data_IF_676193100977
#
_entry.id   IF_676193100977
#
_cell.length_a   1.000
_cell.length_b   1.000
_cell.length_c   1.000
_cell.angle_alpha   90.00
_cell.angle_beta   90.00
_cell.angle_gamma   90.00
#
_symmetry.space_group_name_H-M   'P 1'
#
loop_
_entity.id
_entity.type
_entity.pdbx_description
1 polymer ?
#
# COMPACT_ATOMS: atom_id res chain seq x y z
N UNK A 1 -25.19 17.01 -2.06
CA UNK A 1 -24.56 17.48 -3.76
C UNK A 1 -25.27 16.93 -4.58
N UNK A 2 -25.61 17.08 -5.79
CA UNK A 2 -26.55 16.44 -6.68
C UNK A 2 -26.19 14.70 -6.98
N UNK A 3 -24.67 14.43 -6.80
CA UNK A 3 -24.23 13.50 -6.76
C UNK A 3 -25.31 12.27 -5.89
N UNK A 4 -25.22 12.56 -4.80
CA UNK A 4 -26.35 12.12 -3.73
C UNK A 4 -27.69 12.03 -3.66
N UNK A 5 -28.12 12.88 -4.22
CA UNK A 5 -29.54 12.92 -4.67
C UNK A 5 -29.42 12.05 -5.41
N UNK A 6 -28.85 12.14 -7.05
CA UNK A 6 -28.61 10.93 -7.85
C UNK A 6 -28.42 9.09 -7.17
N UNK A 7 -27.98 9.41 -6.31
CA UNK A 7 -27.70 8.35 -5.94
C UNK A 7 -28.98 7.71 -5.23
N UNK A 8 -29.15 8.15 -4.22
CA UNK A 8 -30.90 8.36 -3.27
C UNK A 8 -31.73 7.71 -4.45
N UNK A 9 -32.12 8.31 -5.71
CA UNK A 9 -32.83 8.30 -6.53
C UNK A 9 -33.07 6.64 -7.15
N UNK A 10 -31.43 6.55 -7.63
CA UNK A 10 -31.60 5.08 -7.99
C UNK A 10 -31.71 3.59 -6.89
N UNK A 11 -31.22 4.62 -5.48
CA UNK A 11 -31.31 3.27 -4.80
C UNK A 11 -33.02 2.98 -3.90
N UNK A 12 -33.67 4.33 -4.33
CA UNK A 12 -35.29 4.52 -4.54
C UNK A 12 -35.55 3.47 -5.48
N UNK A 13 -35.47 4.06 -6.99
CA UNK A 13 -35.55 2.93 -7.43
C UNK A 13 -35.48 1.70 -7.68
N UNK A 14 -34.31 1.13 -6.92
CA UNK A 14 -34.22 0.20 -7.31
C UNK A 14 -34.91 -1.03 -6.02
N UNK A 15 -35.12 -0.22 -4.71
CA UNK A 15 -35.82 -0.61 -3.69
C UNK A 15 -37.53 -1.54 -4.42
N UNK A 16 -38.24 -0.11 -4.96
CA UNK A 16 -39.44 -0.08 -5.96
C UNK A 16 -39.69 -1.16 -6.86
N UNK A 17 -38.49 -1.61 -7.10
CA UNK A 17 -38.53 -2.47 -8.45
C UNK A 17 -38.85 -4.27 -7.61
N UNK A 18 -37.66 -4.18 -6.50
CA UNK A 18 -37.80 -5.18 -5.73
C UNK A 18 -38.98 -5.25 -5.09
N UNK A 19 -39.26 -4.47 -4.81
CA UNK A 19 -40.90 -4.94 -3.96
C UNK A 19 -42.20 -4.72 -4.80
N UNK A 20 -41.99 -5.07 -6.35
CA UNK A 20 -43.05 -4.75 -7.38
C UNK A 20 -42.62 -6.38 -8.30
N UNK A 21 -41.57 -6.87 -8.18
CA UNK A 21 -40.74 -8.53 -9.00
C UNK A 21 -40.95 -9.32 -8.04
N UNK A 22 -41.10 -10.75 -8.57
CA UNK A 22 -41.01 -11.78 -7.92
C UNK A 22 -39.61 -11.91 -7.44
N UNK A 23 -38.90 -12.79 -6.59
CA UNK A 23 -37.02 -12.17 -6.38
C UNK A 23 -36.02 -12.99 -7.11
N UNK A 24 -37.02 -14.19 -7.77
CA UNK A 24 -36.04 -14.46 -9.09
C UNK A 24 -35.59 -13.73 -10.54
N UNK A 25 -37.38 -13.21 -10.96
CA UNK A 25 -37.20 -12.07 -11.87
C UNK A 25 -36.37 -10.91 -11.31
N UNK A 26 -36.31 -10.43 -10.56
CA UNK A 26 -35.32 -9.30 -10.18
C UNK A 26 -34.24 -9.39 -9.84
N UNK A 27 -33.42 -10.75 -9.11
CA UNK A 27 -32.19 -11.15 -9.23
C UNK A 27 -31.99 -11.26 -11.17
N UNK A 28 -32.44 -11.84 -11.43
CA UNK A 28 -32.49 -11.51 -13.62
C UNK A 28 -31.77 -10.64 -14.04
N UNK A 29 -33.04 -9.70 -13.78
CA UNK A 29 -33.21 -8.40 -14.26
C UNK A 29 -31.81 -7.51 -13.85
N UNK A 30 -31.97 -7.57 -12.61
CA UNK A 30 -30.36 -6.55 -11.92
C UNK A 30 -29.65 -7.19 -12.49
N UNK A 31 -29.01 -8.52 -12.96
CA UNK A 31 -27.90 -9.04 -13.09
C UNK A 31 -27.44 -8.88 -14.52
N UNK A 32 -28.73 -8.84 -15.02
CA UNK A 32 -28.81 -8.07 -16.60
C UNK A 32 -28.65 -6.69 -16.87
N UNK A 33 -29.16 -5.85 -16.12
CA UNK A 33 -29.06 -4.84 -16.00
C UNK A 33 -27.39 -3.78 -15.63
N UNK A 34 -27.00 -5.06 -14.65
CA UNK A 34 -25.33 -4.32 -14.51
C UNK A 34 -24.83 -4.97 -15.35
N UNK A 35 -24.91 -5.57 -15.91
CA UNK A 35 -24.12 -6.71 -17.34
C UNK A 35 -24.38 -5.44 -18.43
N UNK A 36 -25.50 -5.15 -18.97
CA UNK A 36 -25.21 -4.11 -19.63
C UNK A 36 -24.70 -2.74 -19.65
N UNK A 37 -24.74 -2.07 -18.43
CA UNK A 37 -24.80 -0.97 -18.14
C UNK A 37 -22.79 -0.89 -17.74
N UNK A 38 -22.60 -1.99 -17.18
CA UNK A 38 -21.03 -2.64 -17.64
C UNK A 38 -20.38 -2.39 -19.11
N UNK A 39 -21.11 -3.36 -20.45
CA UNK A 39 -20.69 -3.30 -21.19
C UNK A 39 -20.77 -2.27 -22.13
N UNK A 40 -21.43 -0.87 -21.67
CA UNK A 40 -22.24 -0.17 -22.65
C UNK A 40 -20.60 1.24 -21.56
N UNK A 41 -20.55 1.01 -20.53
CA UNK A 41 -19.56 1.74 -20.13
C UNK A 41 -18.00 1.62 -20.69
N UNK A 42 -17.81 0.06 -21.05
CA UNK A 42 -16.81 -0.25 -21.51
C UNK A 42 -16.52 0.15 -22.73
N UNK A 43 -17.22 -0.07 -23.92
CA UNK A 43 -17.84 0.65 -25.38
C UNK A 43 -17.27 2.06 -25.13
N UNK A 44 -18.15 2.47 -24.41
CA UNK A 44 -18.06 4.51 -24.22
C UNK A 44 -16.63 4.36 -24.09
N UNK A 45 -15.86 3.61 -22.94
CA UNK A 45 -14.35 4.10 -22.33
C UNK A 45 -13.29 3.39 -24.04
N UNK A 46 -13.81 2.84 -24.67
CA UNK A 46 -13.21 2.21 -25.74
C UNK A 46 -13.17 3.34 -27.08
N UNK A 47 -14.52 3.53 -27.04
CA UNK A 47 -14.89 4.81 -28.09
C UNK A 47 -13.76 5.95 -27.74
N UNK A 48 -14.05 6.51 -26.30
CA UNK A 48 -13.44 7.47 -26.10
C UNK A 48 -11.58 7.39 -26.34
N UNK A 49 -11.48 6.31 -25.66
CA UNK A 49 -9.92 5.76 -26.24
C UNK A 49 -9.23 5.82 -27.04
N UNK A 50 -10.15 5.35 -28.08
CA UNK A 50 -9.52 5.49 -30.09
C UNK A 50 -10.28 6.82 -30.24
N UNK A 51 -10.87 7.23 -29.84
CA UNK A 51 -11.15 8.99 -30.57
C UNK A 51 -10.39 9.90 -29.64
N UNK A 52 -8.72 9.69 -28.98
CA UNK A 52 -8.07 10.11 -28.22
C UNK A 52 -8.92 11.37 -27.07
N UNK A 53 -9.92 11.36 -27.37
CA UNK A 53 -10.49 11.98 -25.61
C UNK A 53 -9.48 11.40 -24.50
N UNK A 54 -9.72 10.51 -24.32
CA UNK A 54 -9.35 9.77 -23.21
C UNK A 54 -7.98 9.66 -23.29
N UNK A 55 -6.95 10.09 -22.76
CA UNK A 55 -5.38 10.04 -22.94
C UNK A 55 -5.49 8.10 -23.07
N UNK A 56 -5.05 7.30 -23.90
CA UNK A 56 -4.59 6.10 -24.44
C UNK A 56 -3.60 5.62 -22.94
N UNK A 57 -3.65 4.45 -22.40
CA UNK A 57 -3.60 3.96 -21.50
C UNK A 57 -1.71 3.88 -21.47
N UNK A 58 -0.89 5.35 -21.32
CA UNK A 58 -0.10 4.95 -21.80
C UNK A 58 1.20 4.83 -21.15
N UNK A 59 2.97 4.74 -20.61
CA UNK A 59 3.44 4.86 -20.00
C UNK A 59 3.90 4.23 -18.30
N UNK A 60 2.95 4.98 -17.83
CA UNK A 60 2.90 4.50 -16.48
C UNK A 60 2.43 3.17 -15.97
N UNK A 61 1.36 2.77 -16.67
CA UNK A 61 0.38 1.85 -16.44
C UNK A 61 1.04 0.77 -17.33
N UNK A 62 1.88 0.82 -18.27
CA UNK A 62 2.71 -0.63 -18.69
C UNK A 62 3.70 -0.41 -18.13
N UNK A 63 4.15 0.12 -16.65
CA UNK A 63 4.81 -0.43 -15.98
C UNK A 63 4.45 -1.43 -14.81
N UNK A 64 3.26 -1.41 -15.04
CA UNK A 64 2.35 -2.40 -14.11
C UNK A 64 2.29 -4.11 -14.29
N UNK A 65 2.40 -4.46 -15.96
CA UNK A 65 2.44 -5.06 -16.36
C UNK A 65 4.49 -5.65 -16.76
N UNK A 66 5.29 -4.77 -17.19
CA UNK A 66 6.58 -4.96 -17.66
C UNK A 66 7.24 -3.88 -16.89
N UNK A 67 8.04 -4.45 -15.97
CA UNK A 67 8.88 -3.55 -15.30
C UNK A 67 10.19 -3.00 -15.53
N UNK A 68 9.84 -3.49 -17.26
CA UNK A 68 11.64 -3.30 -17.67
C UNK A 68 11.02 -2.11 -18.86
N UNK A 69 9.60 -1.98 -19.01
CA UNK A 69 9.23 -0.62 -19.81
C UNK A 69 9.65 0.56 -19.46
N UNK A 70 9.65 0.97 -18.38
CA UNK A 70 9.76 2.16 -17.70
C UNK A 70 11.38 2.43 -17.71
N UNK A 71 12.17 1.70 -17.40
CA UNK A 71 13.48 1.69 -17.56
C UNK A 71 14.60 2.27 -19.01
N UNK A 72 13.33 1.95 -20.13
CA UNK A 72 13.46 1.71 -21.62
C UNK A 72 12.83 3.28 -22.30
N UNK A 73 12.10 3.33 -21.66
CA UNK A 73 11.12 4.46 -22.27
C UNK A 73 10.59 5.78 -21.74
N UNK A 74 10.58 5.50 -20.46
CA UNK A 74 10.44 6.72 -19.34
C UNK A 74 11.20 6.68 -17.77
N UNK A 75 13.05 7.13 -18.77
CA UNK A 75 13.89 7.28 -17.60
C UNK A 75 13.54 8.04 -16.12
N UNK A 76 12.84 8.98 -16.46
CA UNK A 76 12.36 9.88 -15.22
C UNK A 76 11.60 8.75 -13.86
N UNK A 77 10.88 7.90 -14.29
CA UNK A 77 10.27 6.88 -13.93
C UNK A 77 11.20 5.98 -13.02
N UNK A 78 11.63 5.86 -13.76
CA UNK A 78 12.92 4.73 -13.34
C UNK A 78 14.09 5.39 -12.17
N UNK A 79 14.19 6.35 -12.09
CA UNK A 79 15.37 7.44 -11.36
C UNK A 79 14.57 6.86 -10.00
N UNK A 80 13.59 6.82 -10.21
CA UNK A 80 12.83 6.94 -8.59
C UNK A 80 12.20 5.89 -7.63
N UNK A 81 13.27 6.11 -6.57
CA UNK A 81 13.67 4.57 -5.97
C UNK A 81 12.03 4.00 -5.70
N UNK A 82 11.07 4.74 -5.44
CA UNK A 82 9.58 3.88 -5.15
C UNK A 82 8.72 3.16 -6.33
N UNK A 83 9.15 3.61 -7.30
CA UNK A 83 8.80 2.83 -8.93
C UNK A 83 10.10 1.59 -8.64
N UNK A 84 10.87 1.50 -8.37
CA UNK A 84 11.28 -0.10 -8.58
C UNK A 84 10.57 -1.19 -7.55
N UNK A 85 10.74 -2.10 -8.08
CA UNK A 85 10.32 -3.27 -7.71
C UNK A 85 10.59 -3.69 -6.33
N UNK A 86 9.74 -4.43 -5.83
CA UNK A 86 10.46 -4.91 -4.49
C UNK A 86 10.89 -5.54 -3.64
N UNK A 87 12.06 -5.51 -2.85
CA UNK A 87 13.07 -6.10 -2.27
C UNK A 87 12.47 -7.12 -1.59
N UNK A 88 12.54 -7.88 -0.91
CA UNK A 88 12.37 -9.00 0.17
C UNK A 88 12.57 -8.66 1.53
N UNK A 89 13.75 -7.53 1.72
CA UNK A 89 14.10 -7.17 2.73
C UNK A 89 12.61 -5.76 3.00
N UNK A 90 12.37 -5.41 1.93
CA UNK A 90 11.13 -4.28 2.02
C UNK A 90 10.33 -4.73 2.94
N UNK A 91 9.44 -6.02 2.28
CA UNK A 91 8.50 -6.52 3.21
C UNK A 91 8.57 -7.01 4.83
N UNK A 92 9.99 -7.27 4.97
CA UNK A 92 10.27 -7.62 6.28
C UNK A 92 10.44 -6.41 7.42
N UNK A 93 11.33 -5.56 6.55
CA UNK A 93 11.51 -4.30 7.08
C UNK A 93 9.44 -3.40 7.70
N UNK A 94 8.91 -3.99 6.35
CA UNK A 94 7.49 -2.84 6.79
C UNK A 94 6.53 -3.66 7.73
N UNK A 95 6.39 -5.22 7.19
CA UNK A 95 5.89 -5.71 7.78
C UNK A 95 5.88 -6.91 8.53
N UNK A 96 6.73 -7.12 8.98
CA UNK A 96 7.67 -8.04 10.12
C UNK A 96 7.10 -8.90 9.71
N UNK A 97 6.72 -9.62 11.23
CA UNK A 97 6.93 -11.56 11.30
C UNK A 97 5.16 -11.87 10.89
N UNK A 98 4.42 -10.44 10.15
CA UNK A 98 2.76 -10.34 10.29
C UNK A 98 2.55 -11.26 8.96
N UNK A 99 4.03 -11.07 7.86
CA UNK A 99 4.43 -11.72 6.41
C UNK A 99 3.93 -13.43 6.43
N UNK A 100 4.70 -13.55 7.53
CA UNK A 100 4.01 -15.38 8.16
C UNK A 100 2.49 -15.43 8.64
N UNK A 101 2.18 -14.64 8.47
CA UNK A 101 0.76 -15.24 9.84
C UNK A 101 -0.38 -14.85 7.89
N UNK A 102 -0.20 -13.96 7.48
CA UNK A 102 -0.81 -13.16 6.35
C UNK A 102 -1.25 -14.25 5.32
N UNK A 103 -0.41 -15.46 4.59
CA UNK A 103 -0.45 -16.80 3.84
C UNK A 103 -1.30 -17.36 4.23
N UNK A 104 -1.26 -17.64 6.19
CA UNK A 104 -2.07 -18.38 6.76
C UNK A 104 -3.18 -18.34 6.66
N UNK A 105 -3.86 -16.63 7.21
CA UNK A 105 -4.91 -16.10 7.34
C UNK A 105 -6.12 -15.67 6.13
N UNK A 106 -4.99 -15.72 4.45
CA UNK A 106 -5.81 -15.96 3.45
C UNK A 106 -6.01 -17.71 3.17
N UNK A 107 -5.34 -18.83 3.65
CA UNK A 107 -6.04 -19.55 3.48
C UNK A 107 -7.18 -20.01 4.08
N UNK A 108 -6.93 -19.79 5.53
CA UNK A 108 -8.18 -19.38 6.21
C UNK A 108 -9.74 -18.99 5.24
N UNK A 109 -9.66 -17.72 4.38
CA UNK A 109 -10.52 -17.33 4.09
C UNK A 109 -11.01 -18.08 3.07
N UNK A 110 -10.15 -18.80 2.45
CA UNK A 110 -10.07 -19.97 1.25
C UNK A 110 -11.17 -21.19 1.90
N UNK A 111 -10.75 -21.82 2.95
CA UNK A 111 -11.52 -22.79 4.15
C UNK A 111 -13.33 -22.32 3.63
N UNK A 112 -13.46 -21.31 4.11
CA UNK A 112 -15.11 -20.69 4.66
C UNK A 112 -15.29 -19.57 3.24
N UNK A 113 -15.69 -20.14 2.38
CA UNK A 113 -15.65 -19.08 1.07
C UNK A 113 -17.28 -18.78 1.13
N UNK A 114 -16.82 -17.30 1.76
CA UNK A 114 -18.30 -16.43 1.66
C UNK A 114 -17.52 -15.03 1.34
N UNK A 115 -18.91 -14.30 1.02
CA UNK A 115 -19.27 -13.26 0.07
C UNK A 115 -17.26 -12.03 0.36
N UNK A 116 -17.73 -12.07 1.88
CA UNK A 116 -16.41 -11.58 2.52
C UNK A 116 -14.92 -11.97 2.71
N UNK A 117 -14.78 -12.72 2.41
CA UNK A 117 -13.96 -13.89 2.15
C UNK A 117 -13.11 -14.21 0.89
N UNK A 118 -14.39 -14.00 -0.19
CA UNK A 118 -13.67 -13.99 -1.39
C UNK A 118 -13.09 -12.35 -1.80
N UNK A 119 -13.89 -11.52 -1.31
CA UNK A 119 -13.30 -9.90 -1.42
C UNK A 119 -11.66 -9.79 -0.65
N UNK A 120 -11.57 -10.67 0.58
CA UNK A 120 -10.16 -10.40 1.31
C UNK A 120 -9.25 -11.16 0.36
N UNK A 121 -9.44 -12.40 -0.41
CA UNK A 121 -8.79 -13.23 -0.77
C UNK A 121 -8.64 -12.87 -2.17
N UNK A 122 -8.89 -12.22 -3.03
CA UNK A 122 -8.98 -11.43 -4.20
C UNK A 122 -8.19 -10.35 -4.06
N UNK A 123 -8.10 -9.53 -2.57
CA UNK A 123 -7.51 -8.29 -2.38
C UNK A 123 -6.29 -8.60 -2.19
N UNK A 124 -6.19 -9.62 -1.53
CA UNK A 124 -4.77 -10.01 -0.93
C UNK A 124 -4.17 -10.50 -2.34
N UNK A 125 -4.37 -10.97 -3.29
CA UNK A 125 -4.06 -11.54 -4.31
C UNK A 125 -3.18 -10.59 -5.12
N UNK A 126 -4.21 -9.76 -5.56
CA UNK A 126 -3.94 -8.93 -6.41
C UNK A 126 -3.23 -7.53 -5.88
N UNK A 127 -3.32 -7.16 -4.36
CA UNK A 127 -2.38 -6.31 -3.29
C UNK A 127 -0.96 -6.89 -3.32
N UNK A 128 -0.68 -8.29 -3.20
CA UNK A 128 0.53 -9.20 -3.27
C UNK A 128 1.34 -8.77 -4.64
N UNK A 129 0.60 -8.78 -5.38
CA UNK A 129 1.14 -9.02 -7.10
C UNK A 129 1.70 -7.39 -7.13
N UNK A 130 0.92 -6.37 -7.09
CA UNK A 130 1.08 -4.71 -7.39
C UNK A 130 2.27 -4.49 -6.45
N UNK A 131 2.17 -5.01 -5.13
CA UNK A 131 3.13 -4.56 -3.99
C UNK A 131 4.74 -5.39 -4.69
N UNK A 132 4.52 -6.73 -4.86
CA UNK A 132 6.17 -6.95 -5.76
C UNK A 132 6.73 -6.33 -6.95
N UNK A 133 5.37 -5.53 -8.13
CA UNK A 133 5.83 -4.89 -9.37
C UNK A 133 6.53 -3.60 -8.92
N UNK A 134 6.07 -2.87 -7.55
CA UNK A 134 7.00 -1.25 -7.34
C UNK A 134 6.47 -1.35 -5.88
N UNK A 135 7.57 -1.05 -4.80
CA UNK A 135 7.77 -0.49 -3.42
C UNK A 135 6.38 0.34 -3.14
N UNK A 136 6.67 1.46 -3.74
CA UNK A 136 4.78 2.30 -3.84
C UNK A 136 3.65 1.71 -3.19
N UNK A 137 3.67 0.55 -3.92
CA UNK A 137 2.17 -0.29 -3.69
C UNK A 137 1.92 -1.29 -2.52
N UNK A 138 3.47 -1.20 -2.01
CA UNK A 138 3.05 -1.82 -0.76
C UNK A 138 2.27 -1.08 0.33
N UNK A 139 1.80 0.02 0.39
CA UNK A 139 0.78 0.48 1.51
C UNK A 139 -0.63 -0.16 0.55
N UNK A 140 -1.04 -0.27 -0.53
CA UNK A 140 -2.08 -1.12 -0.61
C UNK A 140 -1.96 -2.59 0.08
N UNK A 141 -0.75 -3.35 0.12
CA UNK A 141 -0.97 -4.82 0.59
C UNK A 141 -1.20 -4.49 2.22
N UNK A 142 -1.01 -3.53 2.98
CA UNK A 142 -0.72 -3.26 4.09
C UNK A 142 -1.97 -3.30 4.89
N UNK A 143 -3.21 -3.20 4.48
CA UNK A 143 -4.10 -3.23 5.20
C UNK A 143 -4.79 -4.59 5.45
N UNK A 144 -4.82 -5.65 3.93
CA UNK A 144 -5.12 -6.54 3.77
C UNK A 144 -4.19 -7.92 5.04
N UNK A 145 -2.88 -7.53 4.66
CA UNK A 145 -1.65 -8.01 5.35
C UNK A 145 -2.48 -8.39 7.19
N UNK A 146 -3.16 -6.70 7.67
CA UNK A 146 -3.35 -6.60 9.17
C UNK A 146 -4.45 -7.54 9.30
N UNK A 147 -5.52 -7.58 8.01
CA UNK A 147 -6.67 -8.15 8.24
C UNK A 147 -6.36 -9.80 8.07
N UNK A 148 -5.71 -10.46 7.13
CA UNK A 148 -5.60 -11.68 7.61
C UNK A 148 -4.22 -12.12 8.13
N UNK A 149 -3.45 -11.42 8.87
CA UNK A 149 -2.49 -11.99 10.06
C UNK A 149 -3.71 -11.91 11.42
N UNK A 150 -4.46 -11.26 11.58
CA UNK A 150 -5.14 -11.06 12.36
C UNK A 150 -6.46 -12.15 12.28
N UNK A 151 -6.99 -12.77 11.50
CA UNK A 151 -7.73 -13.79 11.30
C UNK A 151 -6.99 -15.36 11.90
N UNK A 152 -5.49 -15.18 11.31
CA UNK A 152 -5.02 -16.14 11.50
C UNK A 152 -4.35 -16.36 13.07
N UNK A 153 -4.00 -14.97 13.83
CA UNK A 153 -3.89 -14.91 15.19
C UNK A 153 -4.88 -15.24 15.87
N UNK A 154 -6.17 -14.94 15.56
CA UNK A 154 -7.37 -15.19 16.12
C UNK A 154 -7.70 -17.10 16.47
N UNK A 155 -7.48 -17.49 15.19
CA UNK A 155 -7.98 -18.81 14.92
C UNK A 155 -6.57 -19.53 16.34
N UNK A 156 -5.16 -18.60 16.07
CA UNK A 156 -4.32 -19.62 16.66
C UNK A 156 -5.32 -19.66 18.58
N UNK A 157 -5.38 -18.13 19.02
CA UNK A 157 -5.90 -17.96 20.03
C UNK A 157 -7.13 -19.03 20.33
N UNK A 158 -8.02 -19.52 19.62
CA UNK A 158 -9.40 -19.69 19.99
C UNK A 158 -8.84 -21.05 20.23
N UNK A 159 -7.91 -22.39 19.03
CA UNK A 159 -7.25 -23.24 19.14
C UNK A 159 -6.64 -23.43 20.53
N UNK A 160 -6.02 -22.49 21.01
CA UNK A 160 -5.28 -22.91 22.41
C UNK A 160 -5.82 -22.10 24.11
N UNK A 161 -6.82 -21.15 23.51
CA UNK A 161 -6.97 -20.43 24.67
C UNK A 161 -8.63 -20.72 25.05
N UNK A 162 -9.21 -21.08 23.90
CA UNK A 162 -11.18 -21.89 24.55
C UNK A 162 -10.73 -22.90 24.25
N UNK A 163 -11.16 -23.38 25.85
CA UNK A 163 -11.55 -25.18 26.05
C UNK A 163 -12.61 -24.98 25.80
N UNK A 164 -12.87 -26.01 24.37
CA UNK A 164 -14.00 -26.75 24.25
C UNK A 164 -14.21 -27.49 25.28
N UNK A 165 -15.09 -27.23 26.18
CA UNK A 165 -15.86 -28.32 26.70
C UNK A 165 -16.25 -29.27 26.18
N UNK A 166 -16.18 -30.72 25.64
CA UNK A 166 -16.44 -31.59 25.17
C UNK A 166 -18.01 -31.31 25.73
N UNK A 167 -18.61 -31.21 24.43
CA UNK A 167 -20.45 -31.27 24.70
C UNK A 167 -20.35 -32.92 24.23
N UNK A 168 -20.96 -33.36 25.52
CA UNK A 168 -21.21 -34.65 25.71
C UNK A 168 -22.36 -34.71 24.17
N UNK A 169 -21.86 -36.02 23.39
CA UNK A 169 -22.67 -35.98 22.31
C UNK A 169 -24.22 -36.32 23.00
N UNK A 170 -24.96 -35.36 22.57
CA UNK A 170 -26.66 -35.54 22.95
C UNK A 170 -26.71 -36.98 22.33
N UNK A 171 -27.37 -37.68 23.60
CA UNK A 171 -27.52 -38.95 23.18
C UNK A 171 -28.68 -39.34 22.25
N UNK A 172 -28.44 -39.63 20.65
CA UNK A 172 -29.67 -40.12 19.70
C UNK A 172 -29.96 -41.24 19.88
N UNK A 173 -30.58 -41.45 21.39
CA UNK A 173 -31.49 -42.43 21.23
C UNK A 173 -31.76 -43.50 20.04
N UNK A 174 -31.04 -44.04 19.45
CA UNK A 174 -31.26 -45.42 18.62
C UNK A 174 -30.31 -46.67 18.89
N UNK A 175 -30.83 -47.34 19.14
CA UNK A 175 -31.16 -48.43 19.69
C UNK A 175 -29.53 -49.63 18.89
N UNK A 176 -28.89 -50.41 19.43
CA UNK A 176 -27.90 -51.64 19.55
C UNK A 176 -26.57 -50.67 19.15
N UNK A 177 -25.99 -50.38 20.69
CA UNK A 177 -24.55 -50.66 20.42
C UNK A 177 -23.87 -51.03 21.84
N UNK A 178 -24.28 -52.18 22.64
CA UNK A 178 -24.32 -52.84 23.42
C UNK A 178 -22.55 -53.70 23.71
N UNK A 179 -22.35 -53.04 22.31
CA UNK A 179 -20.30 -54.25 21.98
C UNK A 179 -19.74 -52.83 22.27
N UNK A 180 -20.02 -51.65 21.96
CA UNK A 180 -18.98 -50.01 22.89
C UNK A 180 -19.46 -50.18 24.43
N UNK A 181 -20.32 -50.47 25.19
CA UNK A 181 -20.28 -50.32 26.49
C UNK A 181 -19.10 -51.64 26.79
N UNK A 182 -19.19 -52.66 26.56
CA UNK A 182 -18.99 -53.82 27.30
C UNK A 182 -16.76 -53.67 26.65
N UNK A 183 -16.52 -52.62 25.95
CA UNK A 183 -15.25 -52.60 25.29
C UNK A 183 -14.83 -51.55 26.59
N UNK A 184 -15.90 -50.95 26.89
CA UNK A 184 -15.46 -49.22 27.66
C UNK A 184 -15.21 -50.17 29.23
N UNK A 185 -15.96 -51.47 29.73
CA UNK A 185 -16.10 -51.51 30.78
C UNK A 185 -14.72 -52.34 31.37
N UNK A 186 -13.75 -52.68 30.32
CA UNK A 186 -13.38 -53.83 30.53
C UNK A 186 -11.55 -53.12 30.50
N UNK A 187 -11.52 -51.31 30.57
CA UNK A 187 -10.52 -50.55 31.29
C UNK A 187 -10.63 -50.46 32.71
N UNK A 188 -9.88 -50.95 33.33
CA UNK A 188 -9.95 -50.35 35.08
C UNK A 188 -9.58 -48.75 35.16
N UNK A 189 -10.81 -48.75 36.13
CA UNK A 189 -10.79 -46.92 36.45
C UNK A 189 -9.65 -46.28 36.90
N UNK A 190 -8.28 -47.34 37.77
CA UNK A 190 -7.05 -47.04 37.69
C UNK A 190 -6.35 -46.25 36.79
N UNK A 191 -6.43 -46.45 35.25
CA UNK A 191 -5.75 -46.20 34.72
C UNK A 191 -6.18 -45.40 33.91
N UNK A 192 -8.11 -44.87 33.98
CA UNK A 192 -8.81 -43.70 34.08
C UNK A 192 -8.40 -42.65 34.73
N UNK A 193 -8.29 -42.70 36.13
CA UNK A 193 -7.46 -41.24 36.96
C UNK A 193 -6.39 -40.92 37.05
N UNK A 194 -4.91 -41.69 36.35
CA UNK A 194 -3.99 -41.39 36.49
C UNK A 194 -3.61 -40.38 35.31
N UNK A 195 -4.30 -40.22 33.90
CA UNK A 195 -3.65 -39.63 32.85
C UNK A 195 -4.59 -38.02 32.93
N UNK A 196 -5.71 -37.97 33.75
CA UNK A 196 -6.27 -36.93 33.67
C UNK A 196 -5.30 -35.69 34.45
N UNK A 197 -4.95 -35.58 35.72
CA UNK A 197 -3.97 -34.34 36.09
C UNK A 197 -2.87 -33.84 34.95
N UNK A 198 -1.96 -35.29 34.36
CA UNK A 198 -0.68 -34.88 33.17
C UNK A 198 -1.34 -33.85 32.05
N UNK A 199 -2.23 -34.57 31.63
CA UNK A 199 -2.90 -33.75 30.45
C UNK A 199 -3.31 -32.38 30.89
N UNK A 200 -4.08 -32.20 31.70
CA UNK A 200 -4.24 -30.98 32.67
C UNK A 200 -2.94 -29.79 32.86
N UNK A 201 -1.99 -30.13 33.10
CA UNK A 201 -0.92 -29.60 33.75
C UNK A 201 -0.24 -29.44 32.03
N UNK A 202 -0.10 -30.01 31.16
CA UNK A 202 0.48 -30.37 29.74
C UNK A 202 -0.77 -28.84 28.93
N UNK A 203 -1.49 -28.90 29.42
CA UNK A 203 -2.49 -28.22 28.74
C UNK A 203 -2.73 -26.75 29.22
N UNK A 204 -2.65 -26.70 30.01
CA UNK A 204 -2.53 -25.16 30.92
C UNK A 204 -1.04 -24.43 30.73
N UNK A 205 -0.13 -25.43 30.99
CA UNK A 205 1.65 -24.99 30.67
C UNK A 205 1.31 -24.69 29.14
N UNK A 206 0.82 -25.35 28.33
CA UNK A 206 1.11 -24.63 27.08
C UNK A 206 -0.10 -23.60 26.15
N UNK A 207 -0.98 -23.51 27.40
CA UNK A 207 -1.55 -21.87 27.19
C UNK A 207 -0.58 -21.07 27.81
N UNK A 208 -0.30 -21.22 28.43
CA UNK A 208 0.71 -20.36 29.10
C UNK A 208 1.69 -19.90 28.16
N UNK A 209 2.32 -20.73 28.05
CA UNK A 209 3.64 -20.38 26.59
C UNK A 209 2.89 -20.03 25.62
N UNK A 210 1.79 -20.60 25.21
CA UNK A 210 1.36 -19.75 24.02
C UNK A 210 0.62 -18.34 24.37
N UNK A 211 -0.09 -18.16 25.27
CA UNK A 211 -0.19 -16.93 25.65
C UNK A 211 0.84 -15.92 25.74
N UNK A 212 1.81 -16.13 26.54
CA UNK A 212 3.45 -15.52 26.52
C UNK A 212 3.79 -15.26 25.00
N UNK A 213 4.32 -16.58 24.46
CA UNK A 213 4.60 -16.39 23.29
C UNK A 213 4.07 -15.00 22.11
N UNK A 214 3.06 -15.30 22.22
CA UNK A 214 1.95 -14.14 21.52
C UNK A 214 1.84 -12.98 22.15
N UNK A 215 1.90 -12.59 23.30
CA UNK A 215 2.28 -11.55 23.74
C UNK A 215 3.32 -10.78 23.56
N UNK A 216 4.61 -11.42 23.72
CA UNK A 216 5.66 -11.27 23.25
C UNK A 216 6.03 -10.74 22.42
N UNK A 217 5.45 -11.46 20.89
CA UNK A 217 5.86 -11.34 19.63
C UNK A 217 4.89 -9.87 19.11
N UNK A 218 4.00 -9.65 19.73
CA UNK A 218 2.95 -8.37 19.71
C UNK A 218 3.91 -7.06 20.46
N UNK A 219 4.74 -7.36 21.59
CA UNK A 219 5.74 -6.41 21.75
C UNK A 219 6.40 -5.91 21.10
N UNK A 220 7.22 -6.93 20.44
CA UNK A 220 8.00 -6.54 19.59
C UNK A 220 7.92 -6.13 18.45
N UNK A 221 6.74 -6.46 18.26
CA UNK A 221 6.13 -5.80 16.31
C UNK A 221 6.09 -4.24 16.92
N UNK A 222 4.95 -3.79 17.89
CA UNK A 222 4.89 -2.53 18.13
C UNK A 222 6.54 -1.53 18.30
N UNK A 223 7.18 -2.18 18.92
CA UNK A 223 8.38 -1.90 19.18
C UNK A 223 9.13 -1.82 17.78
N UNK A 224 9.43 -2.75 16.82
CA UNK A 224 9.68 -2.44 15.79
C UNK A 224 8.72 -1.49 14.92
N UNK A 225 7.79 -1.39 14.53
CA UNK A 225 6.72 -0.37 14.16
C UNK A 225 7.21 1.44 14.87
N UNK A 226 7.48 1.03 15.64
CA UNK A 226 7.65 2.41 16.72
C UNK A 226 9.16 3.13 16.11
N UNK A 227 10.26 1.93 15.70
CA UNK A 227 11.56 2.14 15.52
C UNK A 227 11.28 2.74 13.91
N UNK A 228 10.91 2.46 13.10
CA UNK A 228 10.73 1.82 11.45
C UNK A 228 9.76 3.65 11.86
N UNK A 229 8.98 3.85 12.24
CA UNK A 229 7.99 5.29 11.97
C UNK A 229 8.96 6.00 11.84
N UNK A 230 9.57 6.15 13.23
CA UNK A 230 10.80 7.32 14.21
C UNK A 230 11.75 7.33 13.28
N UNK A 231 12.66 6.39 12.58
CA UNK A 231 13.96 6.37 11.57
C UNK A 231 13.61 6.19 10.48
N UNK A 232 13.13 5.85 9.86
CA UNK A 232 12.68 5.70 8.35
C UNK A 232 11.73 6.76 7.74
N UNK A 233 10.42 7.22 8.27
CA UNK A 233 9.29 7.35 7.93
C UNK A 233 9.02 9.41 8.69
N UNK A 234 9.87 9.58 9.88
CA UNK A 234 9.15 10.55 10.31
C UNK A 234 11.11 11.75 10.08
N UNK A 235 11.94 11.23 9.38
CA UNK A 235 13.39 11.82 9.00
C UNK A 235 12.91 13.06 8.37
N UNK A 236 12.78 14.40 8.94
CA UNK A 236 12.47 15.73 7.42
C UNK A 236 13.79 15.40 6.45
N UNK A 237 13.72 15.50 4.85
CA UNK A 237 14.08 15.37 4.16
C UNK A 237 14.97 16.66 3.84
N UNK A 238 13.91 17.40 4.70
CA UNK A 238 14.56 19.27 4.00
C UNK A 238 15.97 19.72 5.14
N UNK A 239 15.93 19.18 6.16
CA UNK A 239 17.23 19.71 7.16
C UNK A 239 17.78 18.04 7.12
N UNK A 240 19.01 18.10 6.65
CA UNK A 240 20.18 17.01 7.04
C UNK A 240 21.08 16.95 8.17
N UNK A 241 21.19 16.15 9.05
CA UNK A 241 22.05 15.58 10.24
C UNK A 241 22.82 14.70 10.49
N UNK A 242 24.32 15.31 10.22
CA UNK A 242 25.02 14.54 10.28
C UNK A 242 25.87 14.24 11.65
N UNK A 243 26.31 13.47 12.20
CA UNK A 243 27.23 13.05 13.55
C UNK A 243 28.25 13.55 13.18
N UNK A 244 29.73 14.16 13.54
CA UNK A 244 30.97 14.20 13.24
C UNK A 244 31.01 13.34 14.63
N UNK A 245 32.56 12.95 14.30
CA UNK A 245 33.25 12.15 15.04
C UNK A 245 33.54 11.84 16.38
N UNK A 246 33.60 13.74 16.90
CA UNK A 246 33.22 14.14 18.38
C UNK A 246 31.88 14.03 18.81
N UNK A 247 31.18 13.22 18.02
CA UNK A 247 29.58 13.09 19.06
C UNK A 247 29.05 14.51 18.35
N UNK A 248 29.54 15.61 17.76
CA UNK A 248 28.58 16.92 17.41
C UNK A 248 27.41 16.23 16.96
N UNK A 249 26.70 17.09 16.02
CA UNK A 249 25.68 17.02 15.27
C UNK A 249 25.53 18.51 14.55
N UNK A 250 26.82 17.93 13.07
CA UNK A 250 26.01 19.00 12.30
C UNK A 250 24.90 19.58 11.49
N UNK A 251 24.24 20.35 11.73
CA UNK A 251 23.10 20.43 10.90
C UNK A 251 23.12 20.88 9.19
N UNK A 252 23.26 20.58 8.29
CA UNK A 252 22.77 21.26 7.00
C UNK A 252 21.33 21.42 6.47
N UNK A 253 21.59 22.98 6.47
CA UNK A 253 19.48 23.87 6.42
C UNK A 253 19.78 24.47 5.00
N UNK A 254 21.18 24.47 3.94
CA UNK A 254 20.99 25.35 3.45
C UNK A 254 19.79 24.84 2.78
N UNK A 255 18.67 24.18 2.15
CA UNK A 255 17.65 24.19 1.85
C UNK A 255 16.71 25.21 2.18
N UNK A 256 16.45 24.68 3.23
CA UNK A 256 15.59 25.95 4.31
C UNK A 256 15.54 27.17 3.75
N UNK A 257 16.83 27.52 4.27
CA UNK A 257 17.69 28.88 3.88
C UNK A 257 17.09 29.57 2.54
N UNK A 258 17.63 28.71 1.61
CA UNK A 258 17.07 28.63 0.00
C UNK A 258 15.74 29.21 0.08
N UNK A 259 14.72 28.49 0.92
CA UNK A 259 13.36 28.78 0.16
C UNK A 259 12.85 29.78 1.50
N UNK A 260 13.30 29.97 2.25
CA UNK A 260 13.25 31.28 2.91
C UNK A 260 13.83 32.55 2.18
N UNK A 261 14.90 32.42 1.71
CA UNK A 261 15.27 33.75 0.49
C UNK A 261 14.40 33.66 -0.24
N UNK A 262 14.14 32.87 -1.01
CA UNK A 262 12.70 33.14 -2.28
C UNK A 262 11.86 33.66 -1.54
N UNK A 263 11.23 33.46 -0.68
CA UNK A 263 10.12 33.52 -0.03
C UNK A 263 10.07 35.30 0.04
N UNK A 264 11.24 35.79 0.84
CA UNK A 264 11.83 37.27 1.41
C UNK A 264 11.77 37.82 -0.13
N UNK A 265 12.58 37.83 -0.44
CA UNK A 265 13.35 38.56 -1.69
C UNK A 265 13.00 38.51 -3.01
N UNK A 266 11.85 37.59 -3.34
CA UNK A 266 11.13 37.73 -4.94
C UNK A 266 9.78 37.89 -4.77
N UNK A 267 9.49 38.04 -5.43
CA UNK A 267 7.47 38.71 -5.75
C UNK A 267 6.77 37.35 -5.52
N UNK A 268 5.55 37.60 -5.21
CA UNK A 268 4.40 35.99 -5.03
C UNK A 268 4.24 35.47 -6.35
N UNK A 269 4.25 36.17 -7.53
CA UNK A 269 3.93 35.38 -8.13
C UNK A 269 5.20 35.16 -9.36
N UNK A 270 6.35 35.04 -9.01
CA UNK A 270 7.63 34.67 -9.44
C UNK A 270 8.10 33.20 -9.15
N UNK A 271 8.19 32.97 -10.84
CA UNK A 271 8.36 31.68 -11.62
C UNK A 271 9.23 30.61 -11.28
N UNK A 272 9.80 29.97 -10.32
CA UNK A 272 10.50 29.20 -10.36
C UNK A 272 11.00 28.24 -10.77
N UNK A 273 12.22 28.11 -11.78
CA UNK A 273 12.73 26.51 -12.45
C UNK A 273 13.45 25.87 -11.42
N UNK A 274 13.21 24.65 -11.19
CA UNK A 274 14.50 23.41 -10.73
C UNK A 274 13.95 22.27 -11.12
N UNK A 275 15.04 21.56 -10.26
CA UNK A 275 14.35 19.82 -10.59
C UNK A 275 13.04 20.12 -9.76
N UNK A 276 12.78 18.66 -10.51
CA UNK A 276 11.36 18.83 -10.42
C UNK A 276 10.84 17.98 -8.74
N UNK A 277 11.44 17.41 -8.46
CA UNK A 277 11.74 16.72 -6.74
C UNK A 277 11.33 18.09 -6.14
N UNK A 278 12.01 19.12 -6.09
CA UNK A 278 12.01 20.33 -5.25
C UNK A 278 10.19 21.32 -5.65
N UNK A 279 9.69 20.92 -6.15
CA UNK A 279 8.74 21.37 -6.51
C UNK A 279 7.41 21.91 -5.51
N UNK A 280 7.33 20.17 -4.65
CA UNK A 280 6.04 20.53 -3.34
C UNK A 280 6.91 21.10 -2.62
N UNK A 281 8.37 21.37 -2.17
CA UNK A 281 8.93 22.25 -1.01
C UNK A 281 8.78 23.56 -1.45
N UNK A 282 9.10 24.28 -2.92
CA UNK A 282 9.75 25.42 -3.18
C UNK A 282 8.04 25.79 -3.30
N UNK A 283 6.70 25.32 -3.62
CA UNK A 283 5.67 25.73 -2.90
C UNK A 283 5.23 25.70 -1.45
N UNK A 284 5.48 24.59 -1.08
CA UNK A 284 5.23 24.88 0.80
C UNK A 284 5.68 25.68 1.28
N UNK A 285 7.22 25.52 1.16
CA UNK A 285 7.91 26.66 2.14
C UNK A 285 8.42 27.92 1.15
N UNK A 286 8.47 28.10 0.34
CA UNK A 286 8.76 29.49 -0.63
C UNK A 286 7.59 30.10 -0.85
N UNK A 287 6.61 29.37 -1.01
CA UNK A 287 4.99 30.05 -1.48
C UNK A 287 5.26 30.65 -3.41
N UNK A 288 6.02 29.88 -3.77
CA UNK A 288 5.95 30.69 -5.29
C UNK A 288 5.81 29.24 -6.22
N UNK A 289 5.14 29.61 -7.08
CA UNK A 289 4.53 28.80 -8.42
C UNK A 289 6.04 28.36 -9.03
N UNK A 290 6.12 27.34 -9.38
CA UNK A 290 6.75 25.79 -9.93
C UNK A 290 6.29 25.73 -11.36
N UNK A 291 7.45 25.77 -12.42
CA UNK A 291 7.45 25.21 -13.63
C UNK A 291 6.78 23.78 -13.83
N UNK A 292 7.82 22.58 -12.99
CA UNK A 292 8.02 21.41 -12.71
C UNK A 292 7.56 20.99 -10.92
N UNK A 293 6.83 19.68 -10.70
CA UNK A 293 6.97 19.14 -9.49
C UNK A 293 6.77 17.54 -9.66
N UNK A 294 6.56 17.06 -8.09
CA UNK A 294 7.07 15.82 -7.81
C UNK A 294 5.98 15.01 -8.43
N UNK A 295 4.61 15.60 -8.99
CA UNK A 295 3.55 14.68 -9.37
C UNK A 295 4.09 14.57 -10.74
N UNK A 296 5.21 14.80 -11.71
CA UNK A 296 5.40 14.08 -12.82
C UNK A 296 4.00 13.70 -14.06
N UNK A 297 3.28 14.15 -13.86
CA UNK A 297 2.21 13.70 -14.59
C UNK A 297 2.84 14.04 -16.25
N UNK A 298 3.15 15.10 -16.63
CA UNK A 298 3.67 15.59 -17.96
C UNK A 298 4.89 15.79 -17.94
N UNK A 299 5.53 14.20 -18.66
CA UNK A 299 6.88 13.94 -19.18
C UNK A 299 7.26 14.91 -19.81
N UNK A 300 6.60 14.96 -21.01
CA UNK A 300 6.97 16.34 -22.02
C UNK A 300 7.23 17.59 -21.64
N UNK A 301 6.86 17.93 -20.61
CA UNK A 301 7.26 19.65 -20.07
C UNK A 301 8.09 19.09 -19.09
N UNK A 302 8.29 18.41 -18.54
CA UNK A 302 9.44 17.83 -17.41
C UNK A 302 10.83 17.55 -18.26
N UNK A 303 11.10 17.22 -19.89
CA UNK A 303 11.83 17.07 -20.51
C UNK A 303 12.03 18.34 -21.14
N UNK A 304 11.54 19.26 -21.48
CA UNK A 304 11.79 20.52 -21.51
C UNK A 304 12.43 21.57 -20.82
N UNK A 305 11.90 21.20 -19.80
CA UNK A 305 12.54 22.08 -18.59
C UNK A 305 14.02 21.67 -18.09
N UNK A 306 14.08 20.21 -18.59
CA UNK A 306 15.39 19.28 -18.56
C UNK A 306 16.31 20.13 -19.55
N UNK A 307 15.83 19.95 -20.45
CA UNK A 307 16.42 20.48 -22.01
C UNK A 307 16.79 22.05 -21.71
N UNK A 308 16.27 22.87 -21.05
CA UNK A 308 16.71 24.26 -20.51
C UNK A 308 17.30 24.17 -19.39
N UNK A 309 17.70 23.50 -18.60
CA UNK A 309 18.06 23.33 -17.54
C UNK A 309 19.90 22.44 -18.01
N UNK A 310 19.86 21.82 -18.94
CA UNK A 310 21.33 20.75 -19.59
C UNK A 310 21.47 21.37 -20.96
N UNK A 311 21.59 22.57 -21.20
CA UNK A 311 21.61 23.27 -22.52
C UNK A 311 22.41 24.24 -22.49
N UNK A 312 22.82 24.58 -23.71
CA UNK A 312 23.68 26.21 -23.74
C UNK A 312 23.05 27.20 -23.73
N UNK A 313 23.02 28.23 -23.49
CA UNK A 313 22.95 29.57 -23.02
C UNK A 313 21.52 29.92 -24.39
N UNK A 314 21.90 29.85 -25.44
CA UNK A 314 21.36 30.36 -26.82
C UNK A 314 20.04 29.23 -27.13
N UNK A 315 20.24 28.26 -26.42
CA UNK A 315 18.93 27.26 -26.37
C UNK A 315 18.09 27.13 -24.93
N UNK A 316 18.88 27.40 -24.19
CA UNK A 316 18.17 27.78 -22.83
C UNK A 316 17.57 29.04 -22.82
N UNK A 317 18.01 29.49 -22.73
CA UNK A 317 17.10 31.51 -22.56
C UNK A 317 16.10 31.61 -23.49
N UNK A 318 16.11 31.08 -24.85
CA UNK A 318 14.55 31.06 -25.39
C UNK A 318 13.22 30.34 -24.90
N UNK A 319 13.82 29.52 -24.25
CA UNK A 319 12.61 28.38 -23.22
C UNK A 319 12.35 29.01 -22.25
N UNK A 320 13.41 29.47 -21.44
CA UNK A 320 13.01 29.96 -20.41
C UNK A 320 12.53 31.45 -20.24
N UNK A 321 12.26 31.95 -21.46
CA UNK A 321 11.19 33.20 -21.73
C UNK A 321 10.06 32.51 -22.31
N UNK A 322 9.89 31.83 -22.74
CA UNK A 322 8.44 31.04 -23.09
C UNK A 322 7.67 30.98 -22.22
N UNK A 323 8.37 30.23 -21.16
CA UNK A 323 7.89 29.81 -19.77
C UNK A 323 8.12 31.12 -18.91
N UNK A 324 8.24 31.92 -19.11
CA UNK A 324 8.14 33.27 -18.26
C UNK A 324 8.87 33.40 -16.85
N UNK A 325 10.01 32.47 -17.03
CA UNK A 325 11.28 31.63 -15.70
C UNK A 325 11.78 32.97 -15.36
N UNK A 326 11.63 33.62 -13.76
CA UNK A 326 11.91 34.49 -13.17
C UNK A 326 13.44 33.94 -12.62
N UNK A 327 13.58 32.76 -11.84
CA UNK A 327 14.40 32.13 -11.18
C UNK A 327 14.59 31.21 -11.01
N UNK A 328 16.03 30.13 -11.35
CA UNK A 328 16.47 29.07 -11.57
C UNK A 328 16.96 29.20 -10.57
N UNK A 329 16.40 27.72 -9.45
CA UNK A 329 16.82 27.06 -8.30
C UNK A 329 17.94 25.63 -8.84
N UNK A 330 19.20 26.23 -8.71
CA UNK A 330 20.01 25.15 -8.19
C UNK A 330 21.16 24.23 -7.29
N UNK A 331 20.70 23.05 -7.04
CA UNK A 331 21.85 22.63 -5.98
C UNK A 331 22.57 22.39 -6.64
N UNK A 332 24.16 22.56 -6.02
CA UNK A 332 25.19 22.59 -6.28
C UNK A 332 26.18 22.66 -5.11
N UNK A 333 27.22 21.56 -5.25
CA UNK A 333 28.28 21.09 -4.02
C UNK A 333 29.42 22.08 -4.15
N UNK A 334 29.88 22.79 -5.05
CA UNK A 334 31.30 23.28 -4.99
C UNK A 334 32.20 22.26 -5.22
N UNK A 335 32.06 20.69 -5.61
CA UNK A 335 33.33 20.46 -5.81
C UNK A 335 32.76 19.62 -7.12
N UNK A 336 33.80 19.96 -7.75
CA UNK A 336 33.45 19.01 -9.11
C UNK A 336 33.27 17.95 -9.33
N UNK A 337 32.40 17.29 -9.76
CA UNK A 337 31.90 15.46 -9.97
C UNK A 337 30.82 15.37 -8.12
N UNK A 338 30.76 15.96 -7.51
CA UNK A 338 29.82 15.39 -6.58
C UNK A 338 28.37 14.83 -6.62
N UNK A 339 28.30 13.44 -6.51
CA UNK A 339 26.61 12.88 -6.42
C UNK A 339 25.65 13.20 -6.27
N UNK A 340 25.61 14.43 -5.35
CA UNK A 340 24.33 14.96 -5.21
C UNK A 340 24.20 16.45 -6.05
N UNK A 341 24.59 16.70 -6.87
CA UNK A 341 24.67 18.10 -7.63
C UNK A 341 23.53 17.65 -8.71
N UNK A 342 22.77 18.50 -8.51
CA UNK A 342 21.72 18.70 -9.69
C UNK A 342 21.99 18.46 -11.41
N UNK A 343 23.67 18.75 -12.06
CA UNK A 343 23.77 18.71 -13.10
C UNK A 343 24.02 17.40 -13.35
N UNK A 344 24.38 16.22 -12.47
CA UNK A 344 24.16 15.00 -12.79
C UNK A 344 22.39 14.39 -12.78
N UNK A 345 21.57 14.82 -12.28
CA UNK A 345 20.30 14.73 -12.60
C UNK A 345 19.53 15.47 -13.86
N UNK A 346 20.48 16.41 -14.33
CA UNK A 346 19.42 17.17 -15.24
C UNK A 346 19.26 15.96 -16.47
N UNK A 347 20.16 15.35 -17.04
CA UNK A 347 19.93 13.89 -17.92
C UNK A 347 19.00 13.32 -17.29
N UNK A 348 18.39 13.24 -16.23
CA UNK A 348 17.28 12.10 -16.28
C UNK A 348 16.04 12.32 -16.17
N UNK A 349 15.87 14.21 -16.82
CA UNK A 349 14.88 14.44 -17.38
C UNK A 349 14.82 14.49 -18.60
N UNK A 350 15.69 14.34 -19.55
CA UNK A 350 15.72 14.23 -21.09
C UNK A 350 15.47 13.49 -21.79
#
# INVERSE_FOLDING_TARGET
GPGVFGLLQLVGFVEFVRQTLPSKQFQTLLRAFVLVVFLAAFGVLVLLTFSGVVAPWSGRFYSLWDTGYAKIHIPIIASVSEHQPTAWPAFFFDLNLLIWLFPAGVYMCFRNLKDEQVFVVIYAVLASYFAGVMVRLMLTLTPVVCVAAALALSQILDTFLVTKTPVAPAAQANGNNDIAKTAASLIPDTLRSTQKPLVGIYSTFSKFAMTGTITAYLLLFVLHCTWVTSNAYSSPSVVLASRMADGSQHIIDDYREAYYWLRQNTEQNAKIMSWWDYGYQIGGMADRPTLVDNNTWNNTHIATVGKAMSSREEVSYPIMRQHEVDYVLVVFGGLIGYSGDDINKFLWMV
#
